data_IF_683386145390
#
_entry.id   IF_683386145390
#
_cell.length_a   1.000
_cell.length_b   1.000
_cell.length_c   1.000
_cell.angle_alpha   90.00
_cell.angle_beta   90.00
_cell.angle_gamma   90.00
#
_symmetry.space_group_name_H-M   'P 1'
#
loop_
_entity.id
_entity.type
_entity.pdbx_description
1 polymer ?
#
# COMPACT_ATOMS: atom_id res chain seq x y z
N UNK A 1 3.20 -7.82 -6.32
CA UNK A 1 4.21 -7.24 -4.91
C UNK A 1 4.97 -8.54 -4.22
N UNK A 2 5.03 -10.06 -4.97
CA UNK A 2 5.02 -10.84 -4.53
C UNK A 2 6.85 -11.37 -4.70
N UNK A 3 6.98 -10.56 -5.71
CA UNK A 3 8.40 -10.84 -6.43
C UNK A 3 9.15 -9.76 -5.74
N UNK A 4 8.60 -8.36 -5.27
CA UNK A 4 9.22 -7.34 -4.60
C UNK A 4 9.21 -8.00 -3.23
N UNK A 5 8.83 -8.81 -2.50
CA UNK A 5 8.74 -9.37 -1.52
C UNK A 5 9.90 -10.03 -1.35
N UNK A 6 10.13 -11.06 -2.45
CA UNK A 6 10.97 -11.92 -2.38
C UNK A 6 12.66 -11.31 -2.53
N UNK A 7 12.53 -10.60 -3.65
CA UNK A 7 13.88 -9.52 -3.73
C UNK A 7 14.09 -8.76 -2.08
N UNK A 8 13.30 -8.31 -1.65
CA UNK A 8 14.10 -7.60 -0.47
C UNK A 8 14.17 -8.74 0.79
N UNK A 9 13.34 -9.57 1.13
CA UNK A 9 14.09 -10.67 1.81
C UNK A 9 15.11 -11.59 1.26
N UNK A 10 15.30 -12.09 0.56
CA UNK A 10 17.27 -12.45 -0.37
C UNK A 10 18.07 -11.67 0.35
N UNK A 11 17.86 -10.14 -0.06
CA UNK A 11 18.76 -9.62 -0.30
C UNK A 11 19.17 -8.69 1.67
N UNK A 12 18.13 -9.00 2.15
CA UNK A 12 18.38 -8.78 3.71
C UNK A 12 18.12 -7.31 3.77
N UNK A 13 17.19 -6.58 3.17
CA UNK A 13 17.18 -5.15 2.98
C UNK A 13 17.04 -4.53 4.62
N UNK A 14 17.84 -3.62 4.84
CA UNK A 14 17.46 -2.52 6.17
C UNK A 14 17.03 -1.62 6.03
N UNK A 15 16.03 -1.31 6.49
CA UNK A 15 14.99 -0.12 6.70
C UNK A 15 15.10 0.58 7.72
N UNK A 16 14.77 1.99 7.67
CA UNK A 16 14.59 3.12 8.68
C UNK A 16 12.99 2.94 8.61
N UNK A 17 12.33 3.26 9.97
CA UNK A 17 11.10 3.60 9.93
C UNK A 17 10.45 4.79 10.87
N UNK A 18 9.71 5.51 10.62
CA UNK A 18 9.18 6.26 11.39
C UNK A 18 7.93 5.74 11.42
N UNK A 19 7.15 5.59 12.50
CA UNK A 19 5.86 5.25 12.84
C UNK A 19 5.58 6.34 14.11
N UNK A 20 3.97 7.08 13.70
CA UNK A 20 3.14 7.88 14.28
C UNK A 20 1.77 7.43 14.74
N UNK A 21 1.79 7.24 16.23
CA UNK A 21 0.43 7.14 16.42
C UNK A 21 -0.54 8.24 17.24
N UNK A 22 -1.53 8.33 17.12
CA UNK A 22 -1.87 9.41 17.65
C UNK A 22 -1.09 10.09 18.18
N UNK A 23 -0.59 11.28 17.11
CA UNK A 23 0.72 12.01 17.49
C UNK A 23 1.76 11.50 18.01
N UNK A 24 2.21 10.37 18.44
CA UNK A 24 3.51 10.38 19.34
C UNK A 24 3.68 9.26 17.81
N UNK A 25 5.32 9.45 17.80
CA UNK A 25 6.54 9.37 16.82
C UNK A 25 7.75 8.62 17.21
N UNK A 26 8.06 7.57 17.05
CA UNK A 26 9.10 7.22 17.16
C UNK A 26 9.94 6.48 16.10
N UNK A 27 11.30 6.19 16.19
CA UNK A 27 11.82 5.75 14.49
C UNK A 27 13.08 4.99 15.04
N UNK A 28 12.53 3.84 14.01
CA UNK A 28 13.59 2.59 14.43
C UNK A 28 14.47 1.86 12.73
N UNK A 29 15.89 1.75 13.31
CA UNK A 29 16.37 1.01 12.16
C UNK A 29 16.20 -0.53 11.79
N UNK A 30 16.42 -0.85 10.78
CA UNK A 30 16.23 -3.16 11.16
C UNK A 30 16.50 -3.21 10.12
N UNK A 31 17.31 -4.40 10.20
CA UNK A 31 17.52 -5.49 9.06
C UNK A 31 16.74 -6.78 9.17
N UNK A 32 16.60 -7.09 10.06
CA UNK A 32 15.53 -8.49 10.50
C UNK A 32 14.22 -8.56 9.99
N UNK A 33 13.94 -8.23 9.26
CA UNK A 33 12.64 -7.55 8.71
C UNK A 33 11.92 -9.35 7.65
N UNK A 34 10.38 -9.50 8.20
CA UNK A 34 10.02 -10.53 7.58
C UNK A 34 9.26 -9.97 6.34
N UNK A 35 9.39 -9.82 5.44
CA UNK A 35 8.94 -8.86 4.30
C UNK A 35 7.24 -9.13 3.99
N UNK A 36 7.48 -10.52 3.65
CA UNK A 36 6.15 -10.97 3.53
C UNK A 36 5.19 -10.55 4.90
N UNK A 37 5.22 -10.74 5.92
CA UNK A 37 4.51 -10.38 6.61
C UNK A 37 4.47 -8.17 6.53
N UNK A 38 5.45 -8.01 7.02
CA UNK A 38 5.31 -6.37 6.89
C UNK A 38 4.75 -5.68 5.35
N UNK A 39 4.57 -6.34 3.97
CA UNK A 39 3.90 -5.74 3.51
C UNK A 39 2.44 -6.33 2.98
N UNK A 40 2.25 -7.23 4.00
CA UNK A 40 1.12 -7.95 4.16
C UNK A 40 -0.35 -7.16 3.37
N UNK A 41 -0.27 -5.46 3.62
CA UNK A 41 -1.26 -5.00 3.64
C UNK A 41 -1.16 -4.42 2.08
N UNK A 42 -0.50 -4.84 1.56
CA UNK A 42 -0.36 -4.77 -0.06
C UNK A 42 -0.73 -5.49 -0.79
N UNK A 43 -0.75 -7.09 0.03
CA UNK A 43 -0.90 -8.49 -0.76
C UNK A 43 -2.54 -8.37 -0.35
N UNK A 44 -2.92 -8.17 0.44
CA UNK A 44 -4.54 -7.90 0.98
C UNK A 44 -5.25 -7.10 0.25
N UNK A 45 -4.72 -6.37 -0.87
CA UNK A 45 -5.07 -5.40 -1.37
C UNK A 45 -4.93 -5.57 -2.82
N UNK A 46 -5.07 -7.15 -3.27
CA UNK A 46 -5.35 -7.80 -4.22
C UNK A 46 -6.98 -7.60 -5.25
N UNK A 47 -6.48 -6.87 -6.22
CA UNK A 47 -7.73 -6.79 -6.81
C UNK A 47 -8.32 -8.02 -7.90
N UNK A 48 -7.51 -9.15 -7.72
CA UNK A 48 -7.62 -9.72 -8.81
C UNK A 48 -8.19 -11.16 -8.27
N UNK A 49 -9.01 -11.01 -6.92
CA UNK A 49 -9.80 -11.80 -6.88
C UNK A 49 -10.98 -12.33 -7.81
N UNK A 50 -11.77 -13.28 -7.41
CA UNK A 50 -12.64 -13.96 -8.46
C UNK A 50 -13.94 -13.24 -7.98
N UNK A 51 -14.32 -13.13 -6.40
CA UNK A 51 -15.44 -12.16 -5.99
C UNK A 51 -15.17 -10.60 -6.68
N UNK A 52 -14.56 -10.31 -7.31
CA UNK A 52 -14.18 -9.01 -7.51
C UNK A 52 -13.97 -8.49 -9.49
N UNK A 53 -14.28 -9.59 -9.83
CA UNK A 53 -13.66 -9.85 -11.49
C UNK A 53 -14.82 -8.81 -11.91
N UNK A 54 -14.62 -7.93 -12.56
CA UNK A 54 -15.60 -7.01 -13.70
C UNK A 54 -15.74 -5.83 -12.78
N UNK A 55 -15.46 -5.52 -11.93
CA UNK A 55 -15.86 -4.53 -10.69
C UNK A 55 -15.49 -3.53 -10.35
N UNK A 56 -14.05 -3.19 -11.07
CA UNK A 56 -13.07 -1.85 -11.66
C UNK A 56 -12.90 -1.50 -12.73
N UNK A 57 -13.39 -0.08 -12.95
CA UNK A 57 -13.12 0.49 -14.25
C UNK A 57 -11.65 0.74 -14.36
N UNK A 58 -10.53 0.39 -15.46
CA UNK A 58 -9.94 0.77 -15.59
C UNK A 58 -9.52 1.47 -16.96
N UNK A 59 -8.35 2.39 -16.24
CA UNK A 59 -7.75 3.19 -17.28
C UNK A 59 -6.38 3.77 -17.19
N UNK A 60 -5.68 3.75 -18.56
CA UNK A 60 -4.45 3.31 -18.34
C UNK A 60 -4.01 5.01 -19.74
N UNK A 61 -3.06 5.74 -18.82
CA UNK A 61 -2.13 6.57 -19.32
C UNK A 61 -0.73 6.05 -19.81
N UNK A 62 -0.50 6.58 -21.14
CA UNK A 62 0.99 6.37 -22.02
C UNK A 62 1.34 7.67 -21.65
N UNK A 63 2.39 7.40 -20.94
CA UNK A 63 3.08 8.58 -20.53
C UNK A 63 4.87 8.53 -21.67
N UNK A 64 5.50 9.06 -21.51
CA UNK A 64 6.94 9.31 -22.52
C UNK A 64 7.62 7.67 -21.74
N UNK A 65 7.86 7.97 -20.62
CA UNK A 65 8.92 6.51 -20.29
C UNK A 65 7.92 5.25 -19.20
N UNK A 66 6.82 5.83 -18.92
CA UNK A 66 5.47 4.66 -18.30
C UNK A 66 4.17 4.97 -18.72
N UNK A 67 3.59 4.01 -17.97
CA UNK A 67 2.34 3.66 -18.22
C UNK A 67 1.89 3.59 -16.70
N UNK A 68 0.95 4.50 -16.55
CA UNK A 68 0.04 4.72 -15.59
C UNK A 68 -1.52 3.88 -15.65
N UNK A 69 -1.74 3.23 -14.77
CA UNK A 69 -2.47 2.26 -14.86
C UNK A 69 -4.03 2.42 -13.20
N UNK A 70 -4.79 2.65 -13.56
CA UNK A 70 -5.54 3.23 -12.45
C UNK A 70 -6.93 2.39 -12.24
N UNK A 71 -7.28 1.67 -11.14
CA UNK A 71 -7.89 0.68 -11.03
C UNK A 71 -8.86 1.46 -9.51
N UNK A 72 -10.45 1.63 -10.77
CA UNK A 72 -11.20 2.17 -9.45
C UNK A 72 -12.65 1.31 -9.18
N UNK A 73 -13.21 1.47 -8.06
CA UNK A 73 -14.65 1.26 -8.06
C UNK A 73 -15.65 1.40 -7.53
N UNK A 74 -16.25 1.64 -7.35
CA UNK A 74 -18.00 2.44 -6.92
C UNK A 74 -19.01 1.65 -5.81
N UNK A 75 -18.27 0.37 -5.88
CA UNK A 75 -18.94 -1.07 -5.25
C UNK A 75 -18.38 -0.66 -3.76
N UNK A 76 -19.40 -0.27 -3.22
CA UNK A 76 -19.78 0.05 -1.86
C UNK A 76 -18.99 -1.34 -0.51
N UNK A 77 -19.37 -2.77 -1.80
CA UNK A 77 -19.08 -3.64 -0.71
C UNK A 77 -17.42 -4.22 -0.69
N UNK A 78 -16.50 -3.44 -2.01
CA UNK A 78 -15.17 -3.48 -1.96
C UNK A 78 -14.30 -2.38 -1.46
N UNK A 79 -13.42 -3.14 -0.04
CA UNK A 79 -12.72 -2.15 0.41
C UNK A 79 -11.58 -1.78 -0.40
N UNK A 80 -11.32 -1.83 -1.22
CA UNK A 80 -10.53 -1.72 -2.12
C UNK A 80 -10.65 -0.84 -3.29
N UNK A 81 -10.88 0.41 -3.08
CA UNK A 81 -11.31 2.00 -3.82
C UNK A 81 -10.68 1.98 -5.07
N UNK A 82 -8.97 2.02 -4.82
CA UNK A 82 -8.54 2.45 -6.08
C UNK A 82 -7.47 2.33 -6.09
N UNK A 83 -6.55 1.64 -6.80
CA UNK A 83 -5.42 1.04 -7.30
C UNK A 83 -4.53 1.94 -8.47
N UNK A 84 -3.21 2.34 -8.02
CA UNK A 84 -3.05 3.26 -8.91
C UNK A 84 -1.27 2.76 -8.94
N UNK A 85 -0.95 1.91 -10.80
CA UNK A 85 0.03 1.20 -11.11
C UNK A 85 1.02 1.85 -12.07
N UNK A 86 2.10 2.28 -11.62
CA UNK A 86 3.31 2.83 -12.63
C UNK A 86 4.15 2.34 -13.10
N UNK A 87 4.26 1.79 -14.32
CA UNK A 87 5.05 0.64 -14.72
C UNK A 87 6.05 1.31 -16.11
N UNK A 88 7.05 0.97 -15.58
CA UNK A 88 8.52 1.17 -16.89
C UNK A 88 7.79 0.62 -18.14
N UNK A 89 8.06 1.20 -19.11
CA UNK A 89 8.04 0.87 -20.71
C UNK A 89 8.44 -0.31 -21.08
N UNK A 90 10.06 -0.12 -20.68
CA UNK A 90 11.04 -0.60 -21.26
C UNK A 90 11.21 -1.93 -20.72
N UNK A 91 11.22 -2.10 -19.54
CA UNK A 91 11.31 -2.95 -18.64
C UNK A 91 10.02 -3.91 -17.94
N UNK A 92 8.81 -3.11 -18.11
CA UNK A 92 7.97 -3.58 -17.68
C UNK A 92 7.74 -4.24 -16.62
N UNK A 93 8.63 -3.09 -15.66
CA UNK A 93 8.76 -3.52 -14.32
C UNK A 93 7.91 -2.44 -13.05
N UNK A 94 6.90 -3.13 -12.53
CA UNK A 94 6.45 -2.06 -11.25
C UNK A 94 7.46 -1.22 -10.53
N UNK A 95 7.22 0.33 -10.90
CA UNK A 95 7.49 1.40 -9.69
C UNK A 95 7.11 1.66 -9.02
N UNK A 96 5.73 2.26 -8.84
CA UNK A 96 5.21 2.57 -7.58
C UNK A 96 3.30 1.81 -7.66
N UNK A 97 3.04 1.33 -6.29
CA UNK A 97 1.81 1.30 -6.32
C UNK A 97 1.09 2.32 -4.96
N UNK A 98 -0.16 2.41 -5.44
CA UNK A 98 -0.73 3.60 -4.63
C UNK A 98 -2.51 2.93 -4.23
N UNK A 99 -2.37 2.60 -3.33
CA UNK A 99 -3.99 2.15 -2.71
C UNK A 99 -4.42 2.82 -2.04
N UNK A 100 -5.67 3.03 -2.23
CA UNK A 100 -6.65 3.32 -1.11
C UNK A 100 -8.06 2.29 -0.79
N UNK A 101 -7.90 2.10 0.74
CA UNK A 101 -9.00 1.17 1.02
C UNK A 101 -9.58 1.98 1.89
N UNK A 102 -11.21 1.98 1.97
CA UNK A 102 -12.38 1.95 2.60
C UNK A 102 -13.40 1.05 3.19
N UNK A 103 -13.33 1.18 4.81
CA UNK A 103 -14.49 0.35 5.41
C UNK A 103 -15.58 1.27 5.59
N UNK A 104 -16.66 1.22 5.62
CA UNK A 104 -17.57 1.62 6.54
C UNK A 104 -19.09 1.06 6.79
N UNK A 105 -19.32 1.01 8.12
CA UNK A 105 -20.32 0.33 8.77
C UNK A 105 -20.93 1.27 9.92
N UNK A 106 -22.34 0.89 10.33
CA UNK A 106 -22.49 0.72 11.30
C UNK A 106 -22.24 1.71 12.89
N UNK A 107 -20.76 0.65 12.65
CA UNK A 107 -19.98 0.63 13.98
C UNK A 107 -18.73 1.11 13.94
N UNK A 108 -18.19 1.61 12.80
CA UNK A 108 -16.86 2.24 12.85
C UNK A 108 -16.91 2.34 10.83
N UNK A 109 -15.78 3.58 10.88
CA UNK A 109 -15.28 3.79 9.25
C UNK A 109 -13.47 3.67 9.37
N UNK A 110 -13.16 3.03 8.17
CA UNK A 110 -11.70 3.26 8.33
C UNK A 110 -11.20 3.28 7.37
N UNK A 111 -10.20 3.93 6.83
CA UNK A 111 -9.46 4.63 5.36
C UNK A 111 -8.03 4.51 5.82
N UNK A 112 -7.63 3.75 4.98
CA UNK A 112 -6.44 3.04 4.45
C UNK A 112 -5.26 3.84 3.16
N UNK A 113 -4.27 3.87 3.28
CA UNK A 113 -3.85 4.59 2.04
C UNK A 113 -2.35 3.50 2.36
N UNK A 114 -1.97 3.11 0.87
CA UNK A 114 -0.70 2.39 0.71
C UNK A 114 0.07 2.72 -0.50
N UNK A 115 1.46 3.30 -0.08
CA UNK A 115 2.81 3.46 -0.81
C UNK A 115 3.97 2.59 -0.99
N UNK A 116 4.16 2.36 -2.31
CA UNK A 116 5.26 1.53 -2.49
C UNK A 116 6.50 1.97 -3.89
N UNK A 117 7.16 2.31 -3.28
CA UNK A 117 8.47 2.96 -4.57
C UNK A 117 9.28 2.08 -4.34
N UNK A 118 9.38 1.27 -5.45
CA UNK A 118 10.61 -0.01 -5.66
C UNK A 118 12.24 0.86 -5.51
N UNK A 119 12.60 0.21 -4.39
CA UNK A 119 14.23 0.62 -4.19
C UNK A 119 13.99 2.00 -3.74
N UNK A 120 13.23 2.83 -3.05
CA UNK A 120 13.06 3.67 -2.17
C UNK A 120 12.52 3.18 -0.54
N UNK A 121 10.99 3.05 -0.57
CA UNK A 121 10.85 2.64 0.29
C UNK A 121 8.74 2.59 0.33
N UNK A 122 8.31 2.58 1.74
CA UNK A 122 6.85 2.09 1.46
C UNK A 122 6.26 3.37 2.36
N UNK A 123 4.69 3.46 2.63
CA UNK A 123 4.29 4.19 3.51
C UNK A 123 2.79 3.65 3.77
N UNK A 124 2.43 3.85 5.20
CA UNK A 124 1.32 3.27 5.25
C UNK A 124 0.73 4.30 6.26
N UNK A 125 -1.01 4.82 5.95
CA UNK A 125 -1.26 5.96 6.14
C UNK A 125 -2.95 5.19 7.04
N UNK A 126 -3.40 4.81 7.34
CA UNK A 126 -5.08 4.58 8.62
C UNK A 126 -5.82 5.80 9.53
N UNK A 127 -6.53 5.94 9.02
CA UNK A 127 -7.55 6.41 10.33
C UNK A 127 -8.72 5.57 10.88
N UNK A 128 -8.88 5.11 11.86
CA UNK A 128 -10.10 4.70 12.50
C UNK A 128 -10.90 5.00 13.47
N UNK A 129 -12.45 5.23 12.69
CA UNK A 129 -13.45 6.35 13.69
C UNK A 129 -14.56 4.99 14.21
N UNK A 130 -14.49 4.94 15.37
CA UNK A 130 -15.59 4.03 15.76
C UNK A 130 -16.65 4.72 16.57
N UNK A 131 -18.04 5.25 15.94
CA UNK A 131 -18.71 5.76 16.27
C UNK A 131 -19.51 6.09 18.01
N UNK A 132 -19.18 7.22 18.19
CA UNK A 132 -19.48 8.34 19.60
C UNK A 132 -18.08 7.29 20.86
N UNK A 133 -17.20 6.29 20.12
CA UNK A 133 -16.20 6.00 21.35
C UNK A 133 -14.61 6.69 21.08
N UNK A 134 -14.28 6.42 19.76
CA UNK A 134 -13.00 7.21 19.72
C UNK A 134 -12.51 7.18 17.92
N UNK A 135 -11.69 8.32 17.17
CA UNK A 135 -10.54 8.20 16.26
C UNK A 135 -9.49 7.85 16.86
N UNK A 136 -8.63 7.32 15.83
CA UNK A 136 -7.02 6.71 16.30
C UNK A 136 -6.80 6.90 14.30
N UNK A 137 -5.51 7.62 14.54
CA UNK A 137 -4.60 7.66 13.39
C UNK A 137 -3.56 6.94 13.29
N UNK A 138 -3.00 6.52 12.27
CA UNK A 138 -1.24 6.30 12.42
C UNK A 138 -0.81 6.20 11.22
N UNK A 139 0.55 6.38 11.01
CA UNK A 139 1.64 6.48 9.66
C UNK A 139 2.63 5.82 10.11
N UNK A 140 3.01 5.24 8.80
CA UNK A 140 4.13 4.42 9.02
C UNK A 140 5.13 5.18 7.70
N UNK A 141 6.57 5.87 7.76
CA UNK A 141 7.13 6.10 6.73
C UNK A 141 8.29 5.08 6.26
N UNK A 142 8.73 4.41 5.59
CA UNK A 142 9.52 3.76 5.60
C UNK A 142 10.39 4.13 4.54
N UNK A 143 11.78 4.17 4.76
CA UNK A 143 13.21 4.56 3.87
C UNK A 143 14.03 3.24 3.87
N UNK A 144 14.06 2.49 2.56
CA UNK A 144 15.19 1.25 2.11
C UNK A 144 16.42 2.30 2.62
N UNK A 145 17.29 1.56 3.34
CA UNK A 145 18.61 2.15 3.72
C UNK A 145 19.76 1.05 3.70
N UNK A 146 21.46 1.24 3.42
CA UNK A 146 22.38 0.47 3.46
C UNK A 146 22.12 0.48 4.92
N UNK A 147 22.76 -1.09 5.21
CA UNK A 147 23.72 -1.65 6.26
C UNK A 147 24.41 -1.22 6.86
#
# INVERSE_FOLDING_TARGET
MAKQVENLQERGQWVRKEVTKDGHSHVVERGDIDWKEELDAFKEADINRPAWRGQFKIDTISLERVYVITYKTENEEIPVKNVVITVDKDTRQCLQVTVDKRTENFLYSSDQSLFFTTGEGYMMKGKLSVNYLFDSEYSIESEFIES
#
